data_IF_569668053467
#
_entry.id   IF_569668053467
#
_cell.length_a   1.000
_cell.length_b   1.000
_cell.length_c   1.000
_cell.angle_alpha   90.00
_cell.angle_beta   90.00
_cell.angle_gamma   90.00
#
_symmetry.space_group_name_H-M   'P 1'
#
loop_
_entity.id
_entity.type
_entity.pdbx_description
1 polymer ?
#
# COMPACT_ATOMS: atom_id res chain seq x y z
N UNK A 1 7.42 2.59 -4.37
CA UNK A 1 7.17 1.01 -4.87
C UNK A 1 6.47 1.22 -6.10
N UNK A 2 5.85 0.92 -7.39
CA UNK A 2 5.16 1.36 -8.08
C UNK A 2 4.56 1.06 -8.06
N UNK A 3 3.11 1.91 -8.48
CA UNK A 3 1.55 1.62 -8.34
C UNK A 3 1.26 -0.09 -8.95
N UNK A 4 2.01 -0.48 -9.86
CA UNK A 4 1.65 -1.40 -10.42
C UNK A 4 2.03 -2.93 -9.87
N UNK A 5 2.42 -2.25 -8.64
CA UNK A 5 2.51 -3.60 -7.64
C UNK A 5 1.17 -3.93 -6.59
N UNK A 6 1.02 -2.55 -6.22
CA UNK A 6 -0.56 -2.78 -5.69
C UNK A 6 -1.70 -3.04 -6.34
N UNK A 7 -1.65 -2.63 -7.17
CA UNK A 7 -3.06 -3.14 -8.93
C UNK A 7 -3.09 -4.64 -9.27
N UNK A 8 -1.72 -4.76 -9.17
CA UNK A 8 -1.68 -6.09 -8.99
C UNK A 8 -1.90 -7.22 -8.55
N UNK A 9 -1.29 -6.71 -6.96
CA UNK A 9 -1.62 -7.55 -5.63
C UNK A 9 -2.98 -7.80 -5.35
N UNK A 10 -4.33 -7.23 -6.07
CA UNK A 10 -5.86 -7.56 -5.80
C UNK A 10 -6.51 -8.22 -6.98
N UNK A 11 -5.99 -8.31 -7.96
CA UNK A 11 -6.91 -8.96 -9.39
C UNK A 11 -6.44 -10.80 -9.07
N UNK A 12 -5.52 -11.21 -8.14
CA UNK A 12 -5.54 -12.63 -7.75
C UNK A 12 -5.60 -13.06 -6.11
N UNK A 13 -6.33 -13.26 -5.95
CA UNK A 13 -6.41 -14.16 -4.62
C UNK A 13 -5.67 -14.81 -4.43
N UNK A 14 -4.76 -14.74 -4.79
CA UNK A 14 -3.18 -15.75 -4.79
C UNK A 14 -2.53 -15.18 -3.31
N UNK A 15 -3.10 -16.11 -2.14
CA UNK A 15 -2.99 -16.77 -0.99
C UNK A 15 -0.95 -15.27 -0.51
N UNK A 16 -1.66 -14.43 -0.07
CA UNK A 16 -0.23 -13.55 0.67
C UNK A 16 -0.09 -14.63 2.08
N UNK A 17 0.55 -15.73 1.60
CA UNK A 17 0.83 -16.70 2.81
C UNK A 17 2.14 -15.97 2.81
N UNK A 18 2.74 -15.91 4.14
CA UNK A 18 4.41 -16.25 3.82
C UNK A 18 4.59 -17.45 4.08
N UNK A 19 5.65 -18.15 2.79
CA UNK A 19 5.74 -19.48 3.35
C UNK A 19 7.35 -19.69 4.23
N UNK A 20 7.06 -18.72 5.56
CA UNK A 20 7.69 -18.98 6.44
C UNK A 20 7.22 -18.15 7.70
N UNK A 21 7.60 -17.29 8.75
CA UNK A 21 7.77 -17.29 9.70
C UNK A 21 6.90 -15.75 9.81
N UNK A 22 6.75 -14.71 8.15
CA UNK A 22 5.79 -13.57 8.48
C UNK A 22 7.36 -12.74 8.71
N UNK A 23 8.18 -12.74 8.56
CA UNK A 23 9.40 -12.23 9.56
C UNK A 23 10.93 -12.03 8.36
N UNK A 24 10.05 -12.04 6.99
CA UNK A 24 11.37 -12.23 6.05
C UNK A 24 11.53 -10.56 5.91
N UNK A 25 12.86 -10.55 5.52
CA UNK A 25 14.00 -9.43 5.17
C UNK A 25 13.40 -8.92 3.86
N UNK A 26 12.35 -7.18 3.66
CA UNK A 26 12.36 -6.69 2.91
C UNK A 26 13.70 -5.73 2.59
N UNK A 27 14.48 -6.10 1.41
CA UNK A 27 15.42 -5.25 1.23
C UNK A 27 15.24 -4.90 -0.46
N UNK A 28 16.39 -4.07 -1.09
CA UNK A 28 16.19 -4.21 -2.48
C UNK A 28 16.52 -5.11 -3.35
N UNK A 29 17.15 -6.41 -2.77
CA UNK A 29 17.70 -7.45 -3.09
C UNK A 29 16.36 -8.44 -3.59
N UNK A 30 16.13 -8.86 -2.43
CA UNK A 30 15.35 -9.83 -1.76
C UNK A 30 13.60 -9.49 -1.83
N UNK A 31 12.99 -7.52 -1.77
CA UNK A 31 11.73 -7.58 -2.08
C UNK A 31 10.57 -8.67 -2.79
N UNK A 32 11.23 -9.34 -3.87
CA UNK A 32 10.28 -10.33 -4.44
C UNK A 32 9.59 -11.53 -4.21
N UNK A 33 11.26 -11.45 -2.83
CA UNK A 33 10.88 -13.29 -2.41
C UNK A 33 9.86 -13.73 -1.57
N UNK A 34 8.55 -12.65 -0.66
CA UNK A 34 7.89 -12.59 0.27
C UNK A 34 6.59 -11.53 -0.14
N UNK A 35 5.76 -12.07 -1.11
CA UNK A 35 4.68 -11.09 -1.32
C UNK A 35 4.04 -10.47 -0.11
N UNK A 36 3.70 -11.23 0.94
CA UNK A 36 2.91 -11.05 2.32
C UNK A 36 3.60 -10.19 2.75
N UNK A 37 5.07 -10.61 3.44
CA UNK A 37 6.33 -9.56 4.10
C UNK A 37 6.47 -8.05 3.28
N UNK A 38 6.68 -8.57 2.07
CA UNK A 38 6.74 -7.23 1.31
C UNK A 38 5.34 -5.94 1.72
N UNK A 39 3.95 -6.81 1.35
CA UNK A 39 2.56 -5.75 1.42
C UNK A 39 2.59 -5.64 3.09
N UNK A 40 2.84 -6.55 4.06
CA UNK A 40 3.33 -6.03 5.37
C UNK A 40 3.53 -4.48 5.65
N UNK A 41 4.66 -4.70 5.11
CA UNK A 41 5.96 -3.97 5.39
C UNK A 41 5.51 -2.52 4.39
N UNK A 42 4.74 -2.75 3.24
CA UNK A 42 4.46 -1.44 2.80
C UNK A 42 2.93 -0.83 3.45
N UNK A 43 2.11 -1.78 4.20
CA UNK A 43 0.93 -0.86 4.72
C UNK A 43 1.72 -0.71 6.15
N UNK A 44 2.84 -1.01 6.65
CA UNK A 44 3.42 -0.48 8.58
C UNK A 44 3.80 0.61 7.92
N UNK A 45 4.67 1.14 6.53
CA UNK A 45 5.23 2.34 6.29
C UNK A 45 3.96 2.89 6.13
N UNK A 46 3.20 3.09 6.02
CA UNK A 46 1.81 3.79 6.18
C UNK A 46 1.02 4.00 4.68
N UNK A 47 1.49 3.24 3.59
CA UNK A 47 1.21 2.49 1.80
C UNK A 47 -0.71 2.41 2.52
N UNK A 48 -1.44 2.86 2.07
CA UNK A 48 -2.95 2.89 2.17
C UNK A 48 -3.44 2.63 0.40
N UNK A 49 -4.57 1.60 0.29
CA UNK A 49 -5.16 1.75 -0.86
C UNK A 49 -5.44 3.36 -1.28
N UNK A 50 -6.12 3.76 -0.17
CA UNK A 50 -6.78 5.21 -0.86
C UNK A 50 -5.36 6.15 -0.76
N UNK A 51 -4.67 6.16 -0.38
CA UNK A 51 -3.41 6.61 -0.63
C UNK A 51 -2.61 6.87 -2.28
N UNK A 52 -2.76 5.78 -2.54
CA UNK A 52 -2.46 5.34 -3.81
C UNK A 52 -3.29 6.39 -4.92
N UNK A 53 -4.53 6.25 -4.34
CA UNK A 53 -5.31 7.44 -4.86
C UNK A 53 -5.22 8.63 -5.57
N UNK A 54 -5.06 9.16 -3.98
CA UNK A 54 -3.89 10.53 -3.50
C UNK A 54 -3.12 10.70 -4.27
N UNK A 55 -1.69 9.79 -4.62
CA UNK A 55 -0.91 10.04 -5.67
C UNK A 55 -1.07 10.32 -6.82
N UNK A 56 -1.99 10.35 -7.58
CA UNK A 56 -2.78 10.56 -8.59
C UNK A 56 -3.01 11.80 -8.97
N UNK A 57 -3.73 12.46 -7.46
CA UNK A 57 -4.41 13.61 -7.24
C UNK A 57 -3.88 14.68 -7.18
N UNK A 58 -4.35 15.91 -8.37
CA UNK A 58 -3.80 17.58 -8.10
C UNK A 58 -3.59 18.24 -6.73
N UNK A 59 -2.75 18.64 -6.54
CA UNK A 59 -2.89 19.43 -4.93
C UNK A 59 -4.27 20.12 -4.62
N UNK A 60 -4.88 20.27 -5.72
CA UNK A 60 -6.20 20.99 -5.13
C UNK A 60 -7.28 19.61 -5.08
N UNK A 61 -7.38 18.70 -5.65
CA UNK A 61 -8.02 17.72 -4.88
C UNK A 61 -8.02 17.08 -3.52
N UNK A 62 -6.27 16.51 -3.13
CA UNK A 62 -5.84 16.26 -2.09
C UNK A 62 -6.58 17.40 -0.75
N UNK A 63 -6.47 18.30 -1.38
CA UNK A 63 -6.85 19.56 -0.23
C UNK A 63 -8.41 19.84 -0.04
N UNK A 64 -8.79 18.83 -0.91
CA UNK A 64 -10.73 19.05 -0.81
C UNK A 64 -10.95 18.01 0.39
N UNK A 65 -10.15 16.93 0.05
CA UNK A 65 -10.53 15.51 0.41
C UNK A 65 -9.83 16.07 2.05
N UNK A 66 -8.74 16.17 2.37
CA UNK A 66 -8.26 16.90 3.80
C UNK A 66 -9.43 17.87 4.29
N UNK A 67 -9.94 18.81 3.45
CA UNK A 67 -10.98 19.25 4.11
C UNK A 67 -12.61 18.66 4.63
N UNK A 68 -13.08 17.46 3.83
CA UNK A 68 -13.83 17.22 4.40
C UNK A 68 -13.63 15.90 5.39
N UNK A 69 -12.73 15.57 5.43
CA UNK A 69 -12.25 14.45 5.89
C UNK A 69 -12.16 14.89 7.67
N UNK A 70 -11.88 16.30 7.43
CA UNK A 70 -11.84 17.48 9.08
C UNK A 70 -13.26 17.51 9.34
N UNK A 71 -13.91 18.00 8.11
CA UNK A 71 -15.26 18.43 8.44
C UNK A 71 -16.34 17.34 9.02
N UNK A 72 -16.13 15.89 8.43
CA UNK A 72 -16.64 14.56 8.93
C UNK A 72 -16.46 14.21 10.62
N UNK A 73 -15.20 15.06 10.71
CA UNK A 73 -15.09 14.38 12.17
C UNK A 73 -15.17 15.50 13.47
N UNK A 74 -15.75 16.35 12.81
CA UNK A 74 -16.34 17.96 14.06
C UNK A 74 -17.70 17.67 14.07
#
# INVERSE_FOLDING_TARGET
MVIGFFRRSQSTLNNYQCPRQQKCIVDRVNRNRCQYCRLKKCLELGMSRDAVKFGRMSKKQREKVEDEVKNTFM
#
